data_IF_118725457584
#
_entry.id   IF_118725457584
#
_cell.length_a   1.000
_cell.length_b   1.000
_cell.length_c   1.000
_cell.angle_alpha   90.00
_cell.angle_beta   90.00
_cell.angle_gamma   90.00
#
_symmetry.space_group_name_H-M   'P 1'
#
loop_
_entity.id
_entity.type
_entity.pdbx_description
1 polymer ?
#
# COMPACT_ATOMS: atom_id res chain seq x y z
N UNK A 1 41.40 -6.49 13.49
CA UNK A 1 41.84 -7.11 12.37
C UNK A 1 39.43 -7.16 11.90
N UNK A 2 39.28 -6.25 10.83
CA UNK A 2 37.89 -6.03 10.76
C UNK A 2 37.88 -5.94 8.74
N UNK A 3 38.70 -6.77 7.95
CA UNK A 3 38.43 -6.92 6.88
C UNK A 3 37.51 -8.29 6.32
N UNK A 4 37.40 -9.22 6.78
CA UNK A 4 36.58 -10.18 6.71
C UNK A 4 34.77 -9.78 6.62
N UNK A 5 34.81 -9.27 6.84
CA UNK A 5 33.24 -9.05 7.53
C UNK A 5 32.42 -8.26 5.92
N UNK A 6 33.27 -7.29 5.17
CA UNK A 6 32.47 -7.03 4.05
C UNK A 6 31.85 -7.59 2.87
N UNK A 7 32.36 -8.92 2.61
CA UNK A 7 32.43 -9.85 1.25
C UNK A 7 31.37 -10.69 2.03
N UNK A 8 30.74 -10.98 3.42
CA UNK A 8 30.03 -11.79 4.03
C UNK A 8 28.68 -10.97 4.24
N UNK A 9 28.46 -9.75 4.40
CA UNK A 9 27.81 -9.19 4.31
C UNK A 9 27.16 -8.15 2.75
N UNK A 10 28.22 -8.40 2.22
CA UNK A 10 27.83 -7.59 0.99
C UNK A 10 26.49 -8.21 0.12
N UNK A 11 25.41 -7.30 0.03
CA UNK A 11 23.81 -7.49 -0.60
C UNK A 11 23.67 -6.77 -1.56
N UNK A 12 25.15 -6.11 -2.19
CA UNK A 12 24.87 -5.62 -3.30
C UNK A 12 24.22 -5.86 -4.71
N UNK A 13 24.04 -7.76 -4.52
CA UNK A 13 23.56 -8.32 -5.35
C UNK A 13 21.93 -8.32 -5.34
N UNK A 14 21.47 -8.22 -3.86
CA UNK A 14 20.48 -8.43 -2.89
C UNK A 14 19.58 -7.60 -4.01
N UNK A 15 18.39 -8.06 -4.46
CA UNK A 15 17.64 -7.32 -5.21
C UNK A 15 15.73 -7.88 -4.69
N UNK A 16 15.68 -8.45 -3.35
CA UNK A 16 14.12 -8.75 -2.49
C UNK A 16 13.59 -7.63 -2.01
N UNK A 17 14.24 -6.51 -1.97
CA UNK A 17 13.32 -5.49 -1.88
C UNK A 17 12.50 -4.66 -3.19
N UNK A 18 13.68 -4.61 -4.47
CA UNK A 18 13.40 -4.41 -5.83
C UNK A 18 11.91 -5.12 -6.10
N UNK A 19 12.26 -6.53 -6.11
CA UNK A 19 11.39 -7.61 -6.76
C UNK A 19 9.99 -7.55 -5.83
N UNK A 20 10.11 -7.51 -4.82
CA UNK A 20 8.61 -7.48 -3.54
C UNK A 20 8.57 -6.23 -4.32
N UNK A 21 8.55 -5.02 -4.33
CA UNK A 21 7.98 -3.52 -4.31
C UNK A 21 7.66 -3.55 -6.29
N UNK A 22 7.98 -4.31 -7.00
CA UNK A 22 7.64 -4.50 -8.03
C UNK A 22 6.50 -5.87 -8.79
N UNK A 23 6.78 -6.71 -7.82
CA UNK A 23 5.50 -7.63 -8.17
C UNK A 23 4.48 -6.78 -7.13
N UNK A 24 4.12 -6.59 -6.23
CA UNK A 24 3.48 -5.53 -5.20
C UNK A 24 2.81 -4.96 -6.77
N UNK A 25 3.48 -3.58 -7.16
CA UNK A 25 3.16 -2.46 -8.19
C UNK A 25 1.98 -3.44 -9.16
N UNK A 26 2.68 -4.52 -9.74
CA UNK A 26 2.14 -5.29 -10.78
C UNK A 26 0.69 -6.09 -10.57
N UNK A 27 0.69 -6.30 -9.18
CA UNK A 27 -0.59 -6.58 -8.56
C UNK A 27 -1.92 -5.89 -8.69
N UNK A 28 -1.57 -4.75 -8.99
CA UNK A 28 -2.51 -3.68 -8.20
C UNK A 28 -3.07 -3.10 -9.41
N UNK A 29 -4.74 -3.14 -9.32
CA UNK A 29 -5.10 -2.33 -10.83
C UNK A 29 -4.97 -0.67 -10.57
N UNK A 30 -4.79 -0.43 -12.26
CA UNK A 30 -4.31 0.82 -12.74
C UNK A 30 -5.44 1.98 -11.95
N UNK A 31 -4.85 3.17 -11.31
CA UNK A 31 -5.20 4.61 -10.89
C UNK A 31 -5.87 4.02 -9.59
N UNK A 32 -5.08 2.77 -8.87
CA UNK A 32 -5.46 2.77 -7.42
C UNK A 32 -4.44 3.63 -6.82
N UNK A 33 -5.07 4.14 -5.17
CA UNK A 33 -4.94 4.58 -3.98
C UNK A 33 -4.15 2.65 -3.00
N UNK A 34 -2.56 3.10 -2.54
CA UNK A 34 -2.43 2.34 -1.79
C UNK A 34 -1.94 2.85 -0.62
N UNK A 35 -2.62 2.44 0.54
CA UNK A 35 -2.16 2.53 1.94
C UNK A 35 -1.27 1.89 2.78
N UNK A 36 -0.43 1.91 3.01
CA UNK A 36 1.12 1.17 3.90
C UNK A 36 0.60 1.36 4.98
N UNK A 37 1.31 0.07 5.78
CA UNK A 37 1.38 -0.03 7.16
C UNK A 37 3.05 -0.72 7.35
N UNK A 38 4.08 0.84 7.79
CA UNK A 38 5.56 0.20 8.19
C UNK A 38 6.03 0.89 7.44
N UNK A 39 7.15 0.56 7.49
CA UNK A 39 8.30 1.54 6.13
C UNK A 39 8.63 0.68 5.51
N UNK A 40 9.04 -0.36 5.67
CA UNK A 40 9.66 -1.68 4.20
C UNK A 40 8.62 -1.45 2.61
N UNK A 41 7.31 -1.42 3.05
CA UNK A 41 6.51 -1.19 2.21
C UNK A 41 6.44 -0.15 1.76
N UNK A 42 6.59 1.07 2.42
CA UNK A 42 6.51 2.06 1.71
C UNK A 42 7.80 2.55 1.05
N UNK A 43 8.88 2.13 1.12
CA UNK A 43 10.23 2.46 1.19
C UNK A 43 10.34 1.59 -0.27
N UNK A 44 9.65 0.45 -0.32
CA UNK A 44 10.10 -0.49 -1.33
C UNK A 44 9.14 0.06 -2.71
N UNK A 45 7.98 0.88 -2.39
CA UNK A 45 7.04 1.09 -3.19
C UNK A 45 7.87 2.48 -3.86
N UNK A 46 8.54 3.34 -2.84
CA UNK A 46 9.12 4.51 -2.94
C UNK A 46 10.07 4.37 -4.67
N UNK A 47 11.24 3.19 -3.99
CA UNK A 47 12.29 2.64 -4.52
C UNK A 47 11.91 2.49 -6.08
N UNK A 48 11.04 1.54 -6.13
CA UNK A 48 10.69 0.98 -7.56
C UNK A 48 10.07 2.14 -8.39
N UNK A 49 9.20 3.18 -7.85
CA UNK A 49 8.62 4.16 -8.52
C UNK A 49 9.82 5.07 -9.76
N UNK A 50 11.00 5.15 -9.10
CA UNK A 50 11.96 5.42 -9.88
C UNK A 50 12.81 4.53 -10.94
N UNK A 51 12.13 3.06 -11.38
CA UNK A 51 13.12 2.80 -11.88
C UNK A 51 12.21 1.91 -13.03
N UNK A 52 11.25 2.56 -12.93
CA UNK A 52 10.01 2.18 -14.16
C UNK A 52 9.68 2.96 -15.13
N UNK A 53 10.01 3.10 -16.71
CA UNK A 53 9.89 4.44 -17.31
C UNK A 53 8.60 3.98 -17.71
N UNK A 54 8.20 2.68 -17.74
CA UNK A 54 6.79 2.55 -18.98
C UNK A 54 5.94 2.23 -18.36
N UNK A 55 5.92 1.96 -16.71
CA UNK A 55 4.60 2.51 -15.75
C UNK A 55 4.51 3.95 -15.95
N UNK A 56 3.42 4.43 -16.63
CA UNK A 56 2.92 5.84 -16.29
C UNK A 56 2.37 5.59 -14.82
N UNK A 57 3.18 6.09 -14.03
CA UNK A 57 3.30 6.49 -12.26
C UNK A 57 2.89 8.10 -12.93
N UNK A 58 1.93 8.23 -14.11
CA UNK A 58 1.86 9.66 -14.62
C UNK A 58 0.39 9.70 -14.09
N UNK A 59 -0.52 8.69 -13.75
CA UNK A 59 -1.60 8.89 -13.27
C UNK A 59 -2.53 7.35 -12.30
N UNK A 60 -1.27 6.46 -12.10
CA UNK A 60 -0.94 5.62 -10.75
C UNK A 60 -0.63 6.67 -9.97
N UNK A 61 -0.86 7.54 -9.32
CA UNK A 61 -0.66 8.12 -8.29
C UNK A 61 -0.64 6.52 -7.14
N UNK A 62 -0.30 5.69 -6.78
CA UNK A 62 -0.07 4.66 -5.98
C UNK A 62 0.52 5.74 -4.91
N UNK A 63 -0.60 6.36 -4.27
CA UNK A 63 0.07 7.20 -3.10
C UNK A 63 0.14 6.45 -2.09
N UNK A 64 1.32 6.02 -1.50
CA UNK A 64 1.75 5.41 -0.05
C UNK A 64 1.83 6.26 0.84
N UNK A 65 0.54 6.12 1.84
CA UNK A 65 0.78 6.68 2.86
C UNK A 65 0.58 5.98 3.94
N UNK A 66 1.46 6.44 4.79
CA UNK A 66 2.00 5.88 5.67
C UNK A 66 0.63 6.25 6.92
N UNK A 67 -0.22 5.18 7.15
CA UNK A 67 -1.29 5.64 7.75
C UNK A 67 -0.91 6.14 9.19
N UNK A 68 -0.20 6.15 9.72
CA UNK A 68 0.35 7.14 11.10
C UNK A 68 1.22 8.31 10.89
N UNK A 69 1.78 8.75 9.85
CA UNK A 69 2.35 9.65 9.12
C UNK A 69 1.10 10.72 9.25
N UNK A 70 -0.40 10.27 8.72
CA UNK A 70 -1.42 11.25 8.50
C UNK A 70 -2.04 11.65 9.74
N UNK A 71 -1.77 11.08 10.92
CA UNK A 71 -2.22 12.19 12.15
C UNK A 71 -1.25 12.87 12.11
N UNK A 72 -0.64 13.54 11.16
CA UNK A 72 0.07 14.87 11.33
C UNK A 72 -0.24 15.83 10.28
N UNK A 73 -0.57 17.32 10.78
CA UNK A 73 -1.34 18.44 9.63
C UNK A 73 -0.35 18.20 8.70
N UNK A 74 1.32 18.53 9.17
CA UNK A 74 1.89 18.80 8.03
C UNK A 74 2.11 17.29 6.47
N UNK A 75 1.61 16.39 7.14
CA UNK A 75 2.07 15.65 6.44
C UNK A 75 0.96 15.24 5.54
N UNK A 76 -0.69 15.21 5.86
CA UNK A 76 -1.42 15.67 5.13
C UNK A 76 -1.50 16.26 4.00
N UNK A 77 -0.70 17.81 4.05
CA UNK A 77 -0.97 19.34 3.53
C UNK A 77 0.43 18.64 2.69
N UNK A 78 1.07 18.23 3.10
CA UNK A 78 2.36 17.53 1.94
C UNK A 78 1.69 17.03 0.87
N UNK A 79 1.03 15.68 1.20
CA UNK A 79 0.44 14.57 0.02
C UNK A 79 -0.43 15.13 -0.66
N UNK A 80 -1.51 16.61 0.12
CA UNK A 80 -2.34 16.53 -0.89
C UNK A 80 -1.87 17.91 -2.22
N UNK A 81 -0.69 18.49 -1.73
CA UNK A 81 -0.18 19.18 -2.78
C UNK A 81 1.31 18.44 -3.99
N UNK A 82 1.25 17.30 -3.44
CA UNK A 82 2.28 16.00 -4.25
C UNK A 82 0.69 14.97 -5.08
N UNK A 83 -0.58 15.07 -4.94
CA UNK A 83 -1.14 13.88 -4.87
C UNK A 83 -2.68 14.97 -5.25
N UNK A 84 -2.45 15.59 -6.50
CA UNK A 84 -4.28 16.03 -6.46
C UNK A 84 -5.26 16.15 -7.02
N UNK A 85 -4.87 14.41 -7.05
CA UNK A 85 -5.96 13.25 -7.40
C UNK A 85 -6.53 12.58 -6.25
N UNK A 86 -6.23 12.64 -5.32
CA UNK A 86 -6.50 12.49 -3.52
C UNK A 86 -7.12 13.74 -2.61
N UNK A 87 -8.74 13.43 -2.45
CA UNK A 87 -9.51 14.26 -1.55
C UNK A 87 -9.19 13.37 -0.42
N UNK A 88 -8.32 14.90 0.33
CA UNK A 88 -8.90 15.04 1.97
C UNK A 88 -9.69 15.60 2.86
N UNK A 89 -10.42 15.26 3.58
CA UNK A 89 -11.59 15.87 4.11
C UNK A 89 -11.34 16.69 5.58
N UNK A 90 -10.00 16.46 5.61
CA UNK A 90 -9.47 17.14 6.65
C UNK A 90 -7.79 17.22 6.94
N UNK A 91 -7.53 17.84 7.79
CA UNK A 91 -5.81 18.32 8.00
C UNK A 91 -5.09 17.04 8.51
N UNK A 92 -5.69 15.65 9.57
CA UNK A 92 -4.94 15.09 10.11
C UNK A 92 -6.65 14.03 9.99
N UNK A 93 -5.46 12.34 9.81
CA UNK A 93 -6.32 11.54 10.50
C UNK A 93 -6.60 11.50 11.63
N UNK A 94 -7.49 11.24 12.15
CA UNK A 94 -7.71 10.56 13.47
C UNK A 94 -9.65 10.33 13.69
N UNK A 95 -8.78 8.81 14.22
CA UNK A 95 -10.19 7.81 14.06
C UNK A 95 -10.73 8.29 15.39
N UNK A 96 -10.62 8.57 16.40
CA UNK A 96 -11.03 8.72 17.98
C UNK A 96 -11.98 10.03 17.73
N UNK A 97 -11.27 11.08 17.43
CA UNK A 97 -11.90 12.67 17.37
C UNK A 97 -12.01 13.22 16.22
N UNK A 98 -13.08 12.37 15.68
CA UNK A 98 -13.65 12.78 14.11
C UNK A 98 -14.84 13.61 14.61
N UNK A 99 -15.47 14.28 15.29
CA UNK A 99 -16.62 15.39 15.41
C UNK A 99 -15.91 16.37 15.80
N UNK A 100 -14.54 16.52 16.06
CA UNK A 100 -13.84 18.20 15.48
C UNK A 100 -13.39 18.29 14.21
N UNK A 101 -14.00 19.46 13.75
CA UNK A 101 -13.47 20.42 12.36
C UNK A 101 -12.57 19.91 11.61
N UNK A 102 -11.33 19.21 12.43
CA UNK A 102 -9.76 19.53 11.58
C UNK A 102 -9.59 17.66 11.35
N UNK A 103 -10.05 16.99 12.13
CA UNK A 103 -9.54 15.56 11.49
C UNK A 103 -10.73 15.11 11.05
N UNK A 104 -10.14 13.64 9.93
CA UNK A 104 -11.11 13.22 9.30
C UNK A 104 -11.03 11.16 9.69
N UNK A 105 -11.77 10.81 9.48
CA UNK A 105 -11.75 8.74 9.46
C UNK A 105 -11.77 8.44 8.24
N UNK A 106 -11.05 7.01 8.34
CA UNK A 106 -10.85 6.43 6.88
C UNK A 106 -12.46 6.33 6.34
N UNK A 107 -13.14 6.06 6.66
CA UNK A 107 -14.41 5.86 5.95
C UNK A 107 -14.52 7.49 5.34
N UNK A 108 -14.38 8.32 5.79
CA UNK A 108 -14.55 9.55 5.02
C UNK A 108 -13.79 9.65 4.40
N UNK A 109 -12.35 9.39 4.05
CA UNK A 109 -11.39 9.03 3.17
C UNK A 109 -11.81 8.16 1.71
N UNK A 110 -12.44 7.01 2.44
CA UNK A 110 -12.75 5.88 1.12
C UNK A 110 -13.85 6.54 0.92
N UNK A 111 -14.80 7.19 1.43
CA UNK A 111 -16.11 7.81 0.10
C UNK A 111 -16.08 9.39 -0.21
N UNK A 112 -14.69 9.79 -0.46
CA UNK A 112 -14.51 10.94 -0.86
C UNK A 112 -13.47 10.33 -2.54
N UNK A 113 -12.68 9.26 -2.27
CA UNK A 113 -12.21 8.83 -3.02
C UNK A 113 -12.00 7.16 -3.68
N UNK A 114 -13.57 7.76 -4.30
CA UNK A 114 -14.34 6.54 -5.32
C UNK A 114 -13.47 6.58 -6.83
N UNK A 115 -12.85 7.27 -7.33
CA UNK A 115 -12.21 7.32 -8.62
C UNK A 115 -11.43 5.88 -9.39
N UNK A 116 -10.88 5.43 -7.84
CA UNK A 116 -10.27 3.80 -8.33
C UNK A 116 -9.98 2.95 -7.15
N UNK A 117 -9.39 1.77 -7.06
CA UNK A 117 -9.02 1.09 -6.01
C UNK A 117 -8.96 2.01 -5.05
N UNK A 118 -8.94 1.47 -3.59
CA UNK A 118 -8.06 2.19 -2.59
C UNK A 118 -7.96 0.67 -1.67
N UNK A 119 -6.37 0.16 -1.43
CA UNK A 119 -5.84 -0.61 -1.14
C UNK A 119 -5.10 -0.26 -0.20
N UNK A 120 -5.33 -1.64 1.40
CA UNK A 120 -4.52 -1.18 2.16
C UNK A 120 -3.66 -3.01 2.06
N UNK A 121 -1.82 -1.90 2.25
CA UNK A 121 -1.14 -3.06 1.94
C UNK A 121 -1.08 -2.98 3.59
N UNK A 122 -0.63 -4.48 3.47
CA UNK A 122 0.35 -4.79 5.16
C UNK A 122 -0.61 -4.42 6.48
N UNK A 123 -2.02 -4.79 6.00
CA UNK A 123 -3.45 -4.64 6.75
C UNK A 123 -3.83 -3.13 7.52
N UNK A 124 -4.83 -2.63 7.62
CA UNK A 124 -5.68 -1.73 8.01
C UNK A 124 -4.63 -1.33 9.95
N UNK A 125 -5.00 0.19 10.30
CA UNK A 125 -5.28 0.12 11.35
C UNK A 125 -6.22 -0.42 12.61
N UNK A 126 -5.57 -1.14 13.45
CA UNK A 126 -6.57 -1.78 14.63
C UNK A 126 -7.05 -1.03 15.71
N UNK A 127 -7.04 0.37 15.61
CA UNK A 127 -7.92 1.58 15.79
C UNK A 127 -9.08 2.77 15.27
N UNK A 128 -8.68 2.19 14.25
CA UNK A 128 -9.96 2.76 13.13
C UNK A 128 -11.42 1.95 12.91
N UNK A 129 -12.30 1.93 13.39
CA UNK A 129 -13.21 1.10 13.22
C UNK A 129 -14.38 1.85 12.31
N UNK A 130 -14.12 2.83 11.84
CA UNK A 130 -15.00 3.49 11.06
C UNK A 130 -15.74 3.19 9.94
N UNK A 131 -14.86 2.53 9.49
CA UNK A 131 -15.23 1.99 7.78
C UNK A 131 -15.95 0.38 7.71
N UNK A 132 -16.05 -0.38 8.98
CA UNK A 132 -16.24 -1.71 8.98
C UNK A 132 -17.88 -1.45 8.58
N UNK A 133 -18.37 -0.80 8.82
CA UNK A 133 -20.00 -1.15 8.40
C UNK A 133 -19.99 -0.74 7.19
N UNK A 134 -19.54 0.02 6.73
CA UNK A 134 -19.83 0.76 5.27
C UNK A 134 -18.60 0.01 4.13
N UNK A 135 -17.85 -0.38 4.24
CA UNK A 135 -16.99 -1.00 3.20
C UNK A 135 -16.71 -2.22 4.30
N UNK A 136 -16.26 -3.56 3.17
CA UNK A 136 -16.03 -4.72 2.84
C UNK A 136 -14.21 -4.66 2.38
N UNK A 137 -13.90 -5.85 3.16
CA UNK A 137 -12.03 -6.20 2.46
C UNK A 137 -12.04 -7.32 1.63
N UNK A 138 -11.43 -7.29 0.41
CA UNK A 138 -10.90 -8.20 -0.26
C UNK A 138 -9.85 -8.67 -0.28
N UNK A 139 -9.15 -9.74 0.09
CA UNK A 139 -7.70 -10.10 -0.13
C UNK A 139 -7.53 -10.07 -1.36
N UNK A 140 -6.32 -9.30 -2.00
CA UNK A 140 -5.54 -9.11 -3.13
C UNK A 140 -3.87 -9.22 -2.61
N UNK A 141 -3.91 -10.22 -2.35
CA UNK A 141 -2.44 -11.05 -1.91
C UNK A 141 -1.63 -10.43 -0.68
N UNK A 142 -1.20 -9.43 -0.04
CA UNK A 142 -0.16 -8.88 1.01
C UNK A 142 -1.47 -7.63 0.99
N UNK A 143 -2.46 -7.03 0.29
CA UNK A 143 -3.32 -5.99 0.00
C UNK A 143 -4.51 -6.11 0.58
N UNK A 144 -5.60 -5.73 0.99
CA UNK A 144 -6.50 -5.46 1.36
C UNK A 144 -7.09 -4.73 0.45
N UNK A 145 -8.24 -4.94 -0.93
CA UNK A 145 -9.10 -3.82 -1.59
C UNK A 145 -10.34 -3.69 -0.86
N UNK A 146 -10.25 -2.35 -0.72
CA UNK A 146 -11.50 -1.45 0.55
C UNK A 146 -12.33 -1.49 -0.79
N UNK A 147 -13.58 -2.27 -0.15
CA UNK A 147 -14.92 -1.86 -1.44
C UNK A 147 -16.16 -1.83 -0.71
N UNK A 148 -17.34 -0.94 -1.24
CA UNK A 148 -18.09 -0.53 -0.35
C UNK A 148 -19.16 -2.20 -0.23
N UNK A 149 -19.80 -2.11 1.08
CA UNK A 149 -20.31 -3.11 1.61
C UNK A 149 -21.56 -3.95 1.31
N UNK A 150 -21.92 -2.83 0.30
CA UNK A 150 -23.22 -3.42 -0.90
C UNK A 150 -22.56 -4.25 -1.96
N UNK A 151 -21.17 -3.86 -2.37
CA UNK A 151 -21.01 -4.38 -3.73
C UNK A 151 -20.78 -6.10 -3.55
N UNK A 152 -21.26 -6.77 -4.39
CA UNK A 152 -21.46 -8.55 -4.77
C UNK A 152 -20.32 -8.54 -4.42
N UNK A 153 -19.56 -9.39 -3.50
CA UNK A 153 -18.85 -10.09 -4.18
C UNK A 153 -19.33 -11.65 -5.00
N UNK A 154 -18.02 -11.54 -6.23
CA UNK A 154 -18.19 -12.61 -7.10
C UNK A 154 -16.78 -13.28 -7.07
N UNK A 155 -16.74 -14.72 -6.08
CA UNK A 155 -15.45 -15.01 -5.69
C UNK A 155 -14.89 -15.96 -7.43
N UNK A 156 -15.34 -16.36 -7.92
CA UNK A 156 -14.96 -16.70 -9.17
C UNK A 156 -14.36 -15.41 -10.51
N UNK A 157 -14.88 -14.16 -10.65
CA UNK A 157 -14.54 -13.13 -11.00
C UNK A 157 -12.73 -12.66 -10.39
N UNK A 158 -13.21 -12.72 -8.98
CA UNK A 158 -11.61 -12.18 -8.04
C UNK A 158 -10.84 -13.21 -8.11
N UNK A 159 -11.01 -14.22 -8.20
CA UNK A 159 -9.65 -15.38 -8.31
C UNK A 159 -9.07 -15.24 -9.45
N UNK A 160 -10.10 -15.20 -10.76
CA UNK A 160 -9.15 -14.32 -12.02
C UNK A 160 -8.19 -13.34 -11.65
N UNK A 161 -8.39 -12.53 -10.95
CA UNK A 161 -7.86 -11.14 -10.42
C UNK A 161 -6.45 -11.26 -9.86
N UNK A 162 -6.54 -12.27 -9.32
CA UNK A 162 -5.48 -12.66 -8.18
C UNK A 162 -4.72 -13.95 -8.17
N UNK A 163 -4.67 -14.56 -9.24
CA UNK A 163 -4.26 -15.41 -9.52
C UNK A 163 -3.11 -14.98 -10.12
N UNK A 164 -1.90 -14.25 -9.34
CA UNK A 164 -0.38 -14.65 -9.85
C UNK A 164 -0.28 -15.87 -10.00
N UNK A 165 0.59 -16.42 -10.97
CA UNK A 165 0.89 -17.59 -11.38
C UNK A 165 2.72 -17.04 -10.33
N UNK A 166 2.80 -17.92 -9.19
CA UNK A 166 4.00 -18.06 -8.73
C UNK A 166 5.49 -18.55 -9.41
N UNK A 167 6.19 -17.83 -9.50
CA UNK A 167 7.19 -18.53 -10.88
C UNK A 167 8.23 -19.03 -10.01
N UNK A 168 8.77 -18.59 -8.67
CA UNK A 168 9.08 -18.96 -7.91
C UNK A 168 9.49 -20.20 -6.86
N UNK A 169 10.17 -21.37 -6.85
CA UNK A 169 9.54 -22.24 -6.20
C UNK A 169 10.16 -21.69 -4.34
N UNK A 170 8.78 -22.13 -3.72
CA UNK A 170 8.47 -22.00 -2.40
C UNK A 170 10.26 -22.17 -1.18
N UNK A 171 10.86 -22.96 -1.78
CA UNK A 171 12.09 -23.35 -1.13
C UNK A 171 12.99 -23.01 -1.76
N UNK A 172 13.55 -21.43 -1.87
CA UNK A 172 14.64 -21.33 -2.41
C UNK A 172 15.91 -19.93 -0.97
N UNK A 173 14.28 -19.99 0.00
CA UNK A 173 15.57 -18.86 1.40
C UNK A 173 16.38 -20.26 1.99
N UNK A 174 17.83 -19.75 2.57
CA UNK A 174 18.48 -20.69 3.15
C UNK A 174 19.11 -21.72 2.23
N UNK A 175 20.00 -21.66 2.16
CA UNK A 175 21.36 -22.53 1.48
C UNK A 175 21.09 -23.64 2.14
N UNK A 176 21.11 -24.62 1.61
CA UNK A 176 22.11 -25.74 1.57
C UNK A 176 23.54 -25.36 2.31
N UNK A 177 24.01 -25.34 3.53
CA UNK A 177 25.42 -25.54 3.38
C UNK A 177 25.86 -26.81 4.02
N UNK A 178 26.69 -27.10 3.09
CA UNK A 178 27.49 -28.47 3.16
C UNK A 178 28.37 -28.48 4.16
#
# INVERSE_FOLDING_TARGET
MVPSNHRECDQSSNRVVEQFGRELLLSVPPNSIILTRGDLPGNSLHYCQGVWPDVRLVDQEVTTFTLKMMTYNWYVAKLGQHHPGVYFSGRRWDPVHTEEKEPFSLEQFLSHNTQGAVLACFGLPDRDPSWERSYSHWLLGVCDHLVPAQEPFHPEEWTRHTLYIWTEPHNRVLGEGV
#
